data_IF_644687199080
#
_entry.id   IF_644687199080
#
_cell.length_a   1.000
_cell.length_b   1.000
_cell.length_c   1.000
_cell.angle_alpha   90.00
_cell.angle_beta   90.00
_cell.angle_gamma   90.00
#
_symmetry.space_group_name_H-M   'P 1'
#
loop_
_entity.id
_entity.type
_entity.pdbx_description
1 polymer ?
#
# COMPACT_ATOMS: atom_id res chain seq x y z
N UNK A 1 -64.99 -31.97 27.81
CA UNK A 1 -64.67 -31.59 26.31
C UNK A 1 -63.19 -31.91 25.99
N UNK A 2 -63.11 -33.62 25.95
CA UNK A 2 -61.55 -33.99 25.52
C UNK A 2 -62.31 -34.53 24.11
N UNK A 3 -61.09 -33.97 23.08
CA UNK A 3 -61.19 -33.97 21.79
C UNK A 3 -60.11 -35.53 21.57
N UNK A 4 -60.18 -36.58 21.50
CA UNK A 4 -59.74 -37.57 20.20
C UNK A 4 -58.17 -37.06 19.08
N UNK A 5 -57.49 -38.55 19.79
CA UNK A 5 -55.83 -39.04 18.66
C UNK A 5 -56.75 -38.84 17.59
N UNK A 6 -55.15 -38.91 16.58
CA UNK A 6 -55.11 -39.39 15.64
C UNK A 6 -53.95 -39.41 15.21
N UNK A 7 -53.76 -40.77 14.86
CA UNK A 7 -52.28 -41.43 14.31
C UNK A 7 -52.46 -41.06 12.77
N UNK A 8 -51.42 -41.22 12.45
CA UNK A 8 -50.77 -41.12 10.75
C UNK A 8 -49.56 -40.99 10.69
N UNK A 9 -49.40 -43.21 10.61
CA UNK A 9 -48.36 -43.64 9.71
C UNK A 9 -47.84 -43.37 8.37
N UNK A 10 -46.81 -42.68 8.03
CA UNK A 10 -46.02 -42.25 6.52
C UNK A 10 -45.90 -43.50 6.13
N UNK A 11 -46.72 -43.41 4.95
CA UNK A 11 -46.06 -44.73 3.90
C UNK A 11 -44.86 -44.17 3.15
N UNK A 12 -44.18 -46.00 2.88
CA UNK A 12 -42.70 -45.30 2.63
C UNK A 12 -42.82 -45.04 0.69
N UNK A 13 -41.81 -44.47 0.09
CA UNK A 13 -41.54 -44.31 -1.33
C UNK A 13 -40.79 -44.62 -1.90
N UNK A 14 -40.71 -45.31 -3.43
CA UNK A 14 -40.05 -46.20 -4.01
C UNK A 14 -38.52 -46.04 -4.17
N UNK A 15 -38.37 -47.39 -3.92
CA UNK A 15 -36.60 -47.73 -3.99
C UNK A 15 -36.06 -47.44 -5.75
N UNK A 16 -36.04 -46.31 -6.17
CA UNK A 16 -35.24 -45.99 -7.55
C UNK A 16 -33.92 -46.16 -7.41
N UNK A 17 -33.39 -47.60 -7.59
CA UNK A 17 -31.82 -47.76 -7.61
C UNK A 17 -31.15 -47.03 -8.68
N UNK A 18 -30.63 -45.84 -8.83
CA UNK A 18 -29.19 -45.28 -9.70
C UNK A 18 -27.99 -45.95 -9.48
N UNK A 19 -28.03 -46.60 -10.81
CA UNK A 19 -26.75 -47.13 -11.62
C UNK A 19 -25.52 -46.30 -10.89
N UNK A 20 -24.81 -46.25 -10.42
CA UNK A 20 -23.34 -45.71 -10.33
C UNK A 20 -22.18 -46.32 -11.08
N UNK A 21 -22.85 -46.34 -12.50
CA UNK A 21 -21.63 -46.45 -13.34
C UNK A 21 -22.00 -45.27 -14.88
N UNK A 22 -22.15 -44.16 -14.74
CA UNK A 22 -21.60 -43.50 -15.92
C UNK A 22 -21.26 -41.83 -15.33
N UNK A 23 -20.54 -41.18 -15.00
CA UNK A 23 -19.48 -39.91 -15.85
C UNK A 23 -18.48 -39.66 -15.26
N UNK A 24 -17.63 -40.34 -15.97
CA UNK A 24 -15.87 -40.04 -16.39
C UNK A 24 -16.18 -38.39 -17.08
N UNK A 25 -16.57 -37.42 -16.16
CA UNK A 25 -16.51 -36.05 -17.08
C UNK A 25 -15.27 -35.65 -17.26
N UNK A 26 -14.56 -36.10 -18.20
CA UNK A 26 -13.35 -35.22 -18.56
C UNK A 26 -13.96 -33.84 -18.66
N UNK A 27 -13.32 -32.74 -17.54
CA UNK A 27 -12.91 -31.33 -17.82
C UNK A 27 -11.98 -31.41 -19.02
N UNK A 28 -12.14 -30.34 -20.23
CA UNK A 28 -12.16 -30.11 -21.07
C UNK A 28 -11.14 -28.80 -20.70
N UNK A 29 -9.88 -29.22 -20.28
CA UNK A 29 -8.73 -28.19 -20.81
C UNK A 29 -8.44 -27.37 -21.87
N UNK A 30 -9.70 -26.99 -22.12
CA UNK A 30 -8.94 -26.08 -23.11
C UNK A 30 -10.02 -24.77 -22.83
N UNK A 31 -8.69 -23.99 -21.42
CA UNK A 31 -9.09 -22.56 -21.58
C UNK A 31 -7.86 -21.81 -22.18
N UNK A 32 -8.28 -21.33 -23.20
CA UNK A 32 -7.24 -20.62 -24.27
C UNK A 32 -6.86 -19.29 -23.31
N UNK A 33 -5.43 -19.21 -23.05
CA UNK A 33 -4.59 -18.84 -22.58
C UNK A 33 -4.22 -17.67 -23.42
N UNK A 34 -4.79 -16.14 -22.85
CA UNK A 34 -4.58 -14.70 -23.59
C UNK A 34 -3.31 -14.70 -23.97
N UNK A 35 -3.26 -15.04 -25.95
CA UNK A 35 -1.61 -15.33 -26.29
C UNK A 35 -0.92 -13.77 -26.30
N UNK A 36 -1.38 -12.49 -26.29
CA UNK A 36 -0.70 -11.37 -26.42
C UNK A 36 -1.36 -10.31 -25.13
N UNK A 37 -0.09 -9.61 -24.85
CA UNK A 37 -0.18 -8.22 -23.31
C UNK A 37 -1.40 -7.23 -23.69
N UNK A 38 -1.78 -6.91 -25.56
CA UNK A 38 -2.35 -5.88 -25.55
C UNK A 38 -4.06 -6.55 -25.32
N UNK A 39 -4.48 -8.03 -25.16
CA UNK A 39 -5.91 -8.10 -24.53
C UNK A 39 -6.23 -7.77 -23.25
N UNK A 40 -5.55 -8.04 -22.47
CA UNK A 40 -5.31 -8.23 -21.10
C UNK A 40 -5.49 -7.08 -20.43
N UNK A 41 -4.74 -5.71 -20.86
CA UNK A 41 -4.54 -4.21 -20.70
C UNK A 41 -5.39 -3.15 -21.44
N UNK A 42 -5.74 -2.27 -20.48
CA UNK A 42 -5.90 -1.11 -21.65
C UNK A 42 -4.50 -0.73 -22.49
N UNK A 43 -4.87 -0.39 -24.20
CA UNK A 43 -3.98 0.08 -24.74
C UNK A 43 -3.33 1.35 -24.32
N UNK A 44 -2.07 1.70 -24.38
CA UNK A 44 -1.60 2.82 -24.02
C UNK A 44 -2.38 4.55 -24.95
N UNK A 45 -3.32 4.18 -25.47
CA UNK A 45 -4.18 5.30 -25.76
C UNK A 45 -5.42 4.65 -25.25
N UNK A 46 -5.87 4.41 -24.37
CA UNK A 46 -6.95 4.07 -23.52
C UNK A 46 -6.86 4.57 -21.85
N UNK A 47 -5.46 5.34 -21.47
CA UNK A 47 -4.88 6.08 -20.09
C UNK A 47 -5.07 7.42 -20.57
N UNK A 48 -5.80 8.11 -19.47
CA UNK A 48 -6.57 9.38 -19.37
C UNK A 48 -4.97 9.96 -19.31
N UNK A 49 -5.46 11.21 -19.58
CA UNK A 49 -4.02 12.55 -20.01
C UNK A 49 -3.13 12.56 -19.11
N UNK A 50 -3.84 13.06 -17.59
CA UNK A 50 -3.08 13.17 -16.28
C UNK A 50 -2.29 11.78 -15.96
N UNK A 51 -3.11 10.30 -16.41
CA UNK A 51 -2.37 9.24 -16.00
C UNK A 51 -0.80 9.16 -16.59
N UNK A 52 -0.85 9.97 -17.85
CA UNK A 52 0.35 9.38 -18.86
C UNK A 52 1.22 10.51 -18.40
N UNK A 53 0.70 11.94 -18.64
CA UNK A 53 1.67 12.96 -17.50
C UNK A 53 2.37 12.45 -16.43
N UNK A 54 2.07 11.62 -15.61
CA UNK A 54 2.79 10.93 -14.51
C UNK A 54 3.74 9.75 -14.61
N UNK A 55 3.13 8.78 -15.43
CA UNK A 55 3.54 7.72 -15.98
C UNK A 55 4.90 7.83 -17.25
N UNK A 56 4.27 8.85 -18.01
CA UNK A 56 5.88 9.63 -18.42
C UNK A 56 6.81 10.17 -17.78
N UNK A 57 6.73 10.72 -16.45
CA UNK A 57 7.54 10.91 -15.68
C UNK A 57 8.29 9.86 -14.56
N UNK A 58 8.92 8.98 -15.57
CA UNK A 58 9.61 8.11 -14.31
C UNK A 58 10.34 8.32 -13.17
N UNK A 59 9.59 7.81 -11.94
CA UNK A 59 10.54 7.57 -10.88
C UNK A 59 11.20 6.33 -10.59
N UNK A 60 12.25 6.28 -9.63
CA UNK A 60 12.89 5.44 -9.51
C UNK A 60 12.32 4.59 -9.21
N UNK A 61 11.99 3.59 -10.14
CA UNK A 61 11.65 1.91 -10.49
C UNK A 61 11.36 1.08 -8.99
N UNK A 62 11.19 1.47 -7.82
CA UNK A 62 11.26 1.17 -6.78
C UNK A 62 10.25 -0.52 -6.33
N UNK A 63 9.21 0.12 -6.66
CA UNK A 63 8.04 -1.11 -6.24
C UNK A 63 8.59 -2.06 -7.37
N UNK A 64 8.92 -2.00 -8.92
CA UNK A 64 9.12 -3.25 -9.87
C UNK A 64 10.52 -3.68 -9.41
N UNK A 65 11.57 -2.87 -8.27
CA UNK A 65 12.59 -3.41 -7.79
C UNK A 65 12.40 -4.60 -6.85
N UNK A 66 11.43 -3.83 -5.86
CA UNK A 66 10.97 -4.81 -4.60
C UNK A 66 10.04 -6.15 -5.20
N UNK A 67 9.25 -5.90 -5.99
CA UNK A 67 8.86 -7.10 -7.10
C UNK A 67 9.90 -8.33 -7.83
N UNK A 68 10.68 -7.69 -7.94
CA UNK A 68 11.78 -8.49 -9.20
C UNK A 68 12.56 -9.19 -7.82
N UNK A 69 12.89 -8.38 -6.55
CA UNK A 69 13.36 -9.01 -5.66
C UNK A 69 13.17 -10.01 -4.51
N UNK A 70 11.78 -9.95 -4.78
CA UNK A 70 10.41 -11.26 -4.04
C UNK A 70 10.31 -12.25 -5.32
N UNK A 71 10.79 -12.22 -6.38
CA UNK A 71 10.67 -13.29 -7.37
C UNK A 71 11.85 -13.93 -7.40
N UNK A 72 13.11 -13.72 -6.86
CA UNK A 72 14.24 -14.33 -6.57
C UNK A 72 13.75 -15.53 -6.04
N UNK A 73 12.90 -15.74 -4.87
CA UNK A 73 12.65 -16.54 -3.95
C UNK A 73 11.18 -17.14 -4.45
N UNK A 74 10.29 -16.03 -5.28
CA UNK A 74 8.99 -17.27 -5.57
C UNK A 74 8.97 -17.67 -7.00
N UNK A 75 9.67 -17.49 -7.55
CA UNK A 75 10.44 -17.93 -8.75
C UNK A 75 9.09 -18.49 -10.03
N UNK A 76 8.51 -17.22 -10.00
CA UNK A 76 6.92 -17.19 -10.75
C UNK A 76 7.97 -16.93 -12.16
N UNK A 77 6.76 -17.50 -13.52
CA UNK A 77 7.31 -17.08 -15.09
C UNK A 77 7.45 -15.77 -15.02
N UNK A 78 8.23 -14.83 -15.77
CA UNK A 78 9.12 -13.62 -15.79
C UNK A 78 7.90 -12.77 -16.62
N UNK A 79 6.55 -13.51 -17.54
CA UNK A 79 5.50 -12.94 -18.18
C UNK A 79 4.94 -12.60 -17.21
N UNK A 80 4.18 -13.45 -16.15
CA UNK A 80 3.47 -12.98 -14.76
C UNK A 80 4.14 -12.22 -13.93
N UNK A 81 5.61 -11.97 -13.87
CA UNK A 81 6.31 -10.58 -12.88
C UNK A 81 5.64 -9.50 -13.71
N UNK A 82 6.32 -9.38 -15.45
CA UNK A 82 5.90 -7.84 -15.82
C UNK A 82 4.23 -7.67 -15.83
N UNK A 83 3.40 -8.50 -15.74
CA UNK A 83 2.05 -8.54 -15.40
C UNK A 83 1.76 -7.72 -14.02
N UNK A 84 2.27 -8.44 -13.30
CA UNK A 84 1.79 -7.92 -11.64
C UNK A 84 2.65 -6.39 -11.64
N UNK A 85 3.56 -6.60 -11.78
CA UNK A 85 4.53 -5.19 -11.64
C UNK A 85 3.49 -4.15 -12.84
N UNK A 86 3.20 -4.29 -13.60
CA UNK A 86 2.54 -3.31 -14.56
C UNK A 86 1.03 -3.23 -13.67
N UNK A 87 0.46 -3.64 -13.09
CA UNK A 87 -0.86 -3.88 -12.07
C UNK A 87 -0.16 -2.83 -11.71
N UNK A 88 0.49 -3.14 -10.35
CA UNK A 88 1.07 -2.30 -9.14
C UNK A 88 1.57 -0.65 -9.60
N UNK A 89 2.07 -0.54 -10.56
CA UNK A 89 2.74 0.61 -11.43
C UNK A 89 0.99 1.52 -11.84
N UNK A 90 0.38 0.95 -12.31
CA UNK A 90 -0.37 1.43 -12.83
C UNK A 90 -1.49 1.95 -11.59
N UNK A 91 -2.09 1.21 -10.87
CA UNK A 91 -2.49 1.54 -9.58
C UNK A 91 -2.03 2.93 -8.44
N UNK A 92 -0.74 2.25 -8.55
CA UNK A 92 -0.14 3.12 -7.44
C UNK A 92 0.54 4.76 -8.27
N UNK A 93 0.11 4.95 -9.04
CA UNK A 93 0.17 6.20 -10.19
C UNK A 93 -1.00 6.59 -10.19
N UNK A 94 -2.42 5.88 -10.14
CA UNK A 94 -3.71 6.48 -10.00
C UNK A 94 -3.93 7.07 -8.41
N UNK A 95 -3.10 6.15 -7.50
CA UNK A 95 -3.35 6.88 -6.05
C UNK A 95 -2.13 8.30 -5.85
N UNK A 96 -1.31 8.33 -6.41
CA UNK A 96 -0.53 9.34 -7.18
C UNK A 96 -1.46 10.96 -6.95
N UNK A 97 -2.47 10.48 -8.11
CA UNK A 97 -2.74 11.65 -8.78
C UNK A 97 -3.94 11.99 -7.78
N UNK A 98 -4.65 11.27 -6.83
CA UNK A 98 -5.17 11.28 -5.40
C UNK A 98 -5.04 11.85 -4.55
N UNK A 99 -3.80 11.66 -3.88
CA UNK A 99 -2.85 11.79 -3.14
C UNK A 99 -2.67 13.48 -3.27
N UNK A 100 -1.81 13.97 -4.52
CA UNK A 100 -1.50 14.96 -4.74
C UNK A 100 -3.00 16.18 -4.51
N UNK A 101 -4.06 15.84 -5.26
CA UNK A 101 -5.09 16.54 -5.09
C UNK A 101 -5.62 17.00 -2.93
N UNK A 102 -5.61 15.39 -2.61
CA UNK A 102 -6.03 15.34 -0.80
C UNK A 102 -5.08 16.25 0.02
N UNK A 103 -4.21 16.35 -0.19
CA UNK A 103 -2.77 16.85 0.17
C UNK A 103 -1.97 18.10 -0.62
N UNK A 104 -3.15 19.44 -1.07
CA UNK A 104 -3.03 19.82 -1.85
C UNK A 104 -1.38 20.34 -2.33
N UNK A 105 -0.77 19.32 -2.83
CA UNK A 105 0.66 19.46 -2.70
C UNK A 105 1.01 20.46 -4.41
N UNK A 106 1.76 20.70 -4.24
CA UNK A 106 2.19 21.61 -5.83
C UNK A 106 3.04 21.02 -6.42
N UNK A 107 4.10 19.79 -6.29
CA UNK A 107 5.07 19.15 -7.12
C UNK A 107 5.20 17.61 -6.75
N UNK A 108 5.12 17.32 -7.55
CA UNK A 108 5.42 15.83 -7.83
C UNK A 108 6.92 15.61 -8.54
N UNK A 109 7.63 14.91 -8.16
CA UNK A 109 8.86 14.66 -8.84
C UNK A 109 9.78 15.77 -9.23
N UNK A 110 9.69 16.98 -8.87
CA UNK A 110 10.01 18.28 -9.16
C UNK A 110 9.19 19.12 -10.78
N UNK A 111 7.94 18.53 -10.75
CA UNK A 111 7.14 19.31 -11.61
C UNK A 111 5.65 19.77 -11.72
N UNK A 112 4.90 20.63 -11.64
CA UNK A 112 3.84 20.55 -11.44
C UNK A 112 2.49 19.58 -11.29
N UNK A 113 1.64 19.49 -10.16
CA UNK A 113 1.17 18.37 -10.12
C UNK A 113 -0.13 18.43 -10.97
N UNK A 114 -0.91 16.97 -11.27
CA UNK A 114 -1.03 16.96 -12.93
C UNK A 114 -3.30 16.80 -12.62
N UNK A 115 -3.51 17.92 -11.61
CA UNK A 115 -5.09 17.74 -11.36
C UNK A 115 -5.97 18.30 -12.46
N UNK A 116 -6.23 17.58 -12.99
CA UNK A 116 -7.61 17.65 -14.06
C UNK A 116 -8.27 16.01 -14.37
N UNK A 117 -9.29 15.31 -14.05
CA UNK A 117 -9.89 14.06 -14.23
C UNK A 117 -9.38 12.79 -14.39
N UNK A 118 -9.65 11.94 -13.79
CA UNK A 118 -9.42 10.61 -13.57
C UNK A 118 -10.74 9.45 -13.68
N UNK A 119 -10.59 8.99 -15.08
CA UNK A 119 -11.13 7.25 -15.24
C UNK A 119 -10.56 7.06 -15.92
N UNK A 120 -10.00 5.64 -15.43
CA UNK A 120 -9.28 4.65 -16.17
C UNK A 120 -10.45 3.27 -15.67
N UNK A 121 -10.95 2.77 -16.24
CA UNK A 121 -11.06 1.22 -15.76
C UNK A 121 -10.27 0.61 -16.27
N UNK A 122 -9.41 -0.68 -15.23
CA UNK A 122 -8.31 -1.65 -14.98
C UNK A 122 -9.59 -2.79 -15.62
N UNK A 123 -9.98 -3.18 -16.57
CA UNK A 123 -10.54 -4.68 -17.30
C UNK A 123 -9.55 -5.42 -16.99
N UNK A 124 -9.12 -6.11 -15.57
CA UNK A 124 -8.55 -7.73 -15.07
C UNK A 124 -9.38 -8.40 -14.81
N UNK A 125 -9.70 -9.27 -16.57
CA UNK A 125 -10.42 -10.55 -16.54
C UNK A 125 -9.40 -11.31 -15.31
N UNK A 126 -9.66 -11.71 -14.12
CA UNK A 126 -8.98 -12.39 -13.11
C UNK A 126 -10.14 -13.67 -12.59
N UNK A 127 -9.32 -14.68 -12.47
CA UNK A 127 -9.58 -15.39 -11.28
C UNK A 127 -10.57 -14.96 -10.10
N UNK A 128 -11.74 -15.58 -9.42
CA UNK A 128 -12.48 -15.12 -8.49
C UNK A 128 -10.93 -14.81 -7.39
N UNK A 129 -10.10 -15.45 -7.29
CA UNK A 129 -9.64 -15.32 -5.74
C UNK A 129 -8.61 -13.79 -6.17
N UNK A 130 -7.88 -13.68 -7.38
CA UNK A 130 -7.05 -12.67 -7.68
C UNK A 130 -7.95 -11.21 -7.75
N UNK A 131 -9.65 -11.24 -8.41
CA UNK A 131 -10.69 -10.33 -8.05
C UNK A 131 -10.47 -9.65 -6.43
N UNK A 132 -10.44 -10.79 -5.29
CA UNK A 132 -10.88 -10.77 -3.92
C UNK A 132 -9.81 -9.90 -3.98
N UNK A 133 -8.10 -10.29 -3.69
CA UNK A 133 -7.14 -9.21 -3.42
C UNK A 133 -7.21 -8.33 -4.31
N UNK A 134 -7.48 -7.55 -5.46
CA UNK A 134 -8.01 -6.99 -6.15
C UNK A 134 -8.18 -5.56 -5.62
N UNK A 135 -9.64 -6.18 -4.97
CA UNK A 135 -10.80 -5.43 -4.14
C UNK A 135 -10.00 -5.39 -2.82
N UNK A 136 -9.41 -6.01 -2.19
CA UNK A 136 -9.39 -5.61 -0.75
C UNK A 136 -8.25 -4.69 -0.35
N UNK A 137 -7.27 -4.99 -1.11
CA UNK A 137 -5.46 -3.98 -0.74
C UNK A 137 -6.06 -2.43 -1.44
N UNK A 138 -6.87 -2.36 -2.29
CA UNK A 138 -7.47 -0.67 -2.64
C UNK A 138 -7.88 -0.36 -1.84
N UNK A 139 -8.81 -0.93 -0.78
CA UNK A 139 -9.58 -0.61 -0.45
C UNK A 139 -8.99 -0.38 1.31
N UNK A 140 -8.07 -0.97 1.88
CA UNK A 140 -6.91 -0.73 2.80
C UNK A 140 -6.03 0.79 2.63
N UNK A 141 -5.68 0.47 1.43
CA UNK A 141 -5.01 1.81 1.02
C UNK A 141 -6.20 3.22 0.85
N UNK A 142 -7.25 3.11 0.97
CA UNK A 142 -8.29 4.08 1.14
C UNK A 142 -8.48 4.26 2.48
N UNK A 143 -8.44 3.22 3.53
CA UNK A 143 -8.74 3.16 4.44
C UNK A 143 -7.87 3.93 5.38
N UNK A 144 -6.31 3.63 5.41
CA UNK A 144 -5.62 4.08 5.56
C UNK A 144 -4.97 5.95 5.37
N UNK A 145 -5.06 6.24 4.03
CA UNK A 145 -5.66 7.68 3.53
C UNK A 145 -6.10 8.07 4.19
N UNK A 146 -7.25 7.53 4.78
CA UNK A 146 -8.91 8.21 5.60
C UNK A 146 -8.06 8.80 6.59
N UNK A 147 -7.07 7.46 7.58
CA UNK A 147 -6.68 7.64 8.71
C UNK A 147 -5.87 8.70 9.10
N UNK A 148 -5.15 9.10 8.53
CA UNK A 148 -3.63 10.49 7.15
C UNK A 148 -4.16 11.73 7.45
N UNK A 149 -5.39 11.53 6.65
CA UNK A 149 -6.36 12.70 6.62
C UNK A 149 -7.47 13.04 7.80
N UNK A 150 -8.08 12.35 8.79
CA UNK A 150 -8.61 12.52 9.72
C UNK A 150 -7.95 12.90 10.73
N UNK A 151 -6.45 12.50 10.83
CA UNK A 151 -5.93 13.22 11.89
C UNK A 151 -5.12 14.79 11.64
N UNK A 152 -4.64 14.51 10.16
CA UNK A 152 -4.62 15.97 9.65
C UNK A 152 -5.53 16.90 9.96
N UNK A 153 -6.78 16.62 9.59
CA UNK A 153 -7.70 17.68 9.58
C UNK A 153 -8.68 18.01 10.75
N UNK A 154 -8.35 17.13 12.00
CA UNK A 154 -8.48 17.05 13.39
C UNK A 154 -7.84 17.29 14.51
N UNK A 155 -5.93 17.48 13.77
CA UNK A 155 -5.27 17.73 14.76
C UNK A 155 -5.47 16.73 15.82
N UNK A 156 -5.81 15.42 15.38
CA UNK A 156 -5.71 14.32 16.11
C UNK A 156 -4.27 13.36 16.37
N UNK A 157 -3.27 13.64 17.20
CA UNK A 157 -1.39 13.08 17.05
C UNK A 157 -2.34 11.40 17.60
N UNK A 158 -1.90 10.70 16.18
CA UNK A 158 -2.28 9.40 16.79
C UNK A 158 -1.08 8.57 17.53
N UNK A 159 -1.53 7.68 18.30
CA UNK A 159 -0.37 6.51 19.03
C UNK A 159 0.44 6.53 17.50
N UNK A 160 1.72 5.47 18.38
CA UNK A 160 3.05 4.73 17.41
C UNK A 160 2.16 3.89 16.83
N UNK A 161 1.43 3.28 17.48
CA UNK A 161 0.67 1.90 17.10
C UNK A 161 -0.42 1.90 15.85
N UNK A 162 -0.92 3.40 16.10
CA UNK A 162 -1.90 3.68 14.92
C UNK A 162 -1.57 4.18 13.69
N UNK A 163 -0.20 4.28 13.37
CA UNK A 163 0.37 5.13 12.74
C UNK A 163 0.92 4.07 12.27
N UNK A 164 1.74 3.38 12.78
CA UNK A 164 2.05 1.59 12.28
C UNK A 164 0.87 1.07 11.25
N UNK A 165 -0.29 1.01 12.31
CA UNK A 165 -1.21 0.42 11.33
C UNK A 165 -1.85 0.90 10.24
N UNK A 166 -1.97 2.46 10.15
CA UNK A 166 -2.28 3.36 8.53
C UNK A 166 -1.37 2.97 7.95
N UNK A 167 0.02 2.84 7.98
CA UNK A 167 1.22 2.48 7.30
C UNK A 167 1.00 1.39 6.66
N UNK A 168 0.86 0.24 7.45
CA UNK A 168 0.57 -0.82 7.08
C UNK A 168 -0.81 -0.98 5.93
N UNK A 169 -1.50 0.08 5.90
CA UNK A 169 -2.55 -0.36 5.27
C UNK A 169 -2.15 0.58 3.66
N UNK A 170 -1.97 1.74 3.99
CA UNK A 170 -1.77 2.87 2.77
C UNK A 170 -0.62 2.46 1.97
N UNK A 171 0.98 1.99 2.52
CA UNK A 171 2.05 2.09 1.65
C UNK A 171 2.56 0.07 1.96
N UNK A 172 2.03 -0.18 2.82
CA UNK A 172 1.93 -1.44 2.74
C UNK A 172 1.12 -1.98 1.85
N UNK A 173 -0.27 -1.73 1.82
CA UNK A 173 -1.53 -2.19 1.39
C UNK A 173 -0.83 -2.61 -0.60
N UNK A 174 -0.45 -1.69 -1.32
CA UNK A 174 0.56 -1.72 -2.69
C UNK A 174 1.50 -2.75 -2.82
N UNK A 175 2.35 -3.11 -2.20
CA UNK A 175 3.34 -4.03 -2.05
C UNK A 175 2.61 -5.50 -1.65
N UNK A 176 1.71 -5.18 -0.46
CA UNK A 176 1.30 -6.70 -0.34
C UNK A 176 0.29 -7.31 -1.42
N UNK A 177 -0.20 -6.32 -1.92
CA UNK A 177 -1.14 -6.67 -3.11
C UNK A 177 -0.13 -7.54 -4.19
N UNK A 178 1.04 -6.42 -4.71
CA UNK A 178 2.07 -7.46 -5.70
C UNK A 178 2.16 -8.46 -5.37
N UNK A 179 2.64 -9.05 -4.12
CA UNK A 179 3.12 -10.52 -2.64
C UNK A 179 1.53 -11.21 -3.01
N UNK A 180 0.41 -11.02 -2.43
CA UNK A 180 -0.48 -11.71 -2.83
C UNK A 180 -0.47 -12.34 -3.67
N UNK A 181 -0.56 -11.33 -4.81
CA UNK A 181 -0.39 -11.74 -6.45
C UNK A 181 0.18 -12.53 -7.23
N UNK A 182 1.73 -12.47 -6.22
CA UNK A 182 2.52 -13.40 -6.50
C UNK A 182 2.27 -14.51 -6.02
N UNK A 183 1.99 -14.89 -4.89
CA UNK A 183 1.72 -16.14 -4.15
C UNK A 183 0.62 -17.12 -4.56
N UNK A 184 -0.23 -16.39 -5.56
CA UNK A 184 -1.29 -17.08 -6.20
C UNK A 184 -0.32 -18.39 -7.10
N UNK A 185 0.88 -17.55 -7.24
CA UNK A 185 1.66 -18.19 -8.60
C UNK A 185 2.52 -19.05 -8.20
N UNK A 186 2.32 -20.25 -6.74
CA UNK A 186 3.36 -20.79 -5.98
C UNK A 186 2.58 -21.06 -4.91
N UNK A 187 3.29 -22.18 -4.23
CA UNK A 187 2.86 -23.05 -3.14
C UNK A 187 3.93 -22.97 -1.91
N UNK A 188 4.32 -21.13 -2.00
CA UNK A 188 5.28 -21.01 -0.98
C UNK A 188 4.32 -20.14 0.36
N UNK A 189 4.98 -20.35 1.45
CA UNK A 189 4.28 -20.29 2.85
C UNK A 189 4.25 -18.61 2.50
N UNK A 190 3.11 -18.02 3.83
CA UNK A 190 2.42 -16.66 3.68
C UNK A 190 3.69 -15.68 4.23
N UNK A 191 4.76 -16.27 4.82
CA UNK A 191 5.89 -15.55 5.52
C UNK A 191 6.72 -14.61 4.55
N UNK A 192 6.30 -13.99 3.43
CA UNK A 192 6.66 -13.08 2.37
C UNK A 192 5.63 -12.00 2.37
N UNK A 193 4.38 -12.37 3.05
CA UNK A 193 3.35 -11.06 3.46
C UNK A 193 3.91 -10.27 4.88
N UNK A 194 4.22 -10.91 5.81
CA UNK A 194 4.69 -9.95 7.20
C UNK A 194 5.92 -8.96 6.67
N UNK A 195 6.91 -9.94 5.97
CA UNK A 195 8.24 -9.20 5.17
C UNK A 195 7.54 -8.06 4.43
N UNK A 196 6.67 -8.25 3.37
CA UNK A 196 6.25 -7.40 2.73
C UNK A 196 5.61 -6.03 3.81
N UNK A 197 5.27 -6.12 4.39
CA UNK A 197 4.22 -5.05 5.37
C UNK A 197 5.69 -4.40 6.11
N UNK A 198 6.54 -5.38 6.96
CA UNK A 198 7.30 -4.49 7.24
C UNK A 198 8.58 -3.71 6.06
N UNK A 199 8.43 -4.12 4.97
CA UNK A 199 9.32 -3.12 3.80
C UNK A 199 8.61 -2.18 3.72
N UNK A 200 7.17 -2.18 3.97
CA UNK A 200 6.45 -0.98 3.41
C UNK A 200 6.34 0.20 4.54
N UNK A 201 6.40 -0.38 5.61
CA UNK A 201 6.32 0.33 6.89
C UNK A 201 7.95 1.42 6.85
N UNK A 202 8.63 0.59 6.96
CA UNK A 202 10.37 0.99 7.13
C UNK A 202 10.38 1.93 5.60
N UNK A 203 9.78 1.47 4.60
CA UNK A 203 9.89 2.39 3.26
C UNK A 203 9.09 4.14 3.74
N UNK A 204 7.65 4.15 4.50
CA UNK A 204 6.87 5.17 4.69
C UNK A 204 7.87 6.16 6.07
N UNK A 205 8.41 5.22 7.02
CA UNK A 205 9.06 6.09 7.90
C UNK A 205 10.81 6.69 7.19
N UNK A 206 11.00 6.03 6.38
CA UNK A 206 12.25 6.53 5.69
C UNK A 206 11.78 7.94 4.72
N UNK A 207 10.63 7.53 4.28
CA UNK A 207 10.01 8.59 3.39
C UNK A 207 9.72 9.82 4.25
N UNK A 208 8.89 9.84 5.51
CA UNK A 208 9.02 10.34 6.31
C UNK A 208 10.02 11.62 6.87
N UNK A 209 11.02 10.75 7.33
CA UNK A 209 12.49 11.10 7.90
C UNK A 209 12.82 12.07 6.81
N UNK A 210 13.00 11.53 5.66
CA UNK A 210 13.81 12.17 4.52
C UNK A 210 12.89 13.22 4.00
N UNK A 211 11.77 13.73 4.45
CA UNK A 211 11.24 14.94 3.52
C UNK A 211 11.40 16.08 5.04
N UNK A 212 11.98 16.21 6.01
CA UNK A 212 11.99 16.62 6.91
C UNK A 212 13.88 16.90 7.24
N UNK A 213 14.59 15.78 6.68
CA UNK A 213 15.92 15.84 7.03
C UNK A 213 17.19 16.11 5.37
N UNK A 214 16.39 16.10 4.27
CA UNK A 214 17.46 16.04 2.75
C UNK A 214 17.01 16.86 2.07
N UNK A 215 17.73 17.48 1.82
CA UNK A 215 17.66 18.83 0.79
C UNK A 215 17.71 18.40 -0.65
N UNK A 216 17.86 17.30 -0.80
CA UNK A 216 17.37 16.60 -2.08
C UNK A 216 15.82 16.24 -2.32
N UNK A 217 14.89 16.28 -1.08
CA UNK A 217 13.86 15.49 -1.34
C UNK A 217 13.08 16.88 -1.58
N UNK A 218 13.73 18.27 -0.78
CA UNK A 218 13.25 19.85 -1.80
C UNK A 218 13.12 19.92 -2.81
N UNK A 219 14.34 19.39 -3.94
CA UNK A 219 13.45 19.72 -5.11
C UNK A 219 12.75 18.83 -5.63
N UNK A 220 12.29 17.75 -5.03
CA UNK A 220 11.27 16.91 -5.96
C UNK A 220 10.07 17.40 -4.99
N UNK A 221 9.75 17.96 -4.06
CA UNK A 221 8.51 17.82 -3.20
C UNK A 221 8.50 19.41 -2.60
N UNK A 222 9.55 20.24 -2.60
CA UNK A 222 10.03 21.54 -1.79
C UNK A 222 10.24 21.18 -0.21
N UNK A 223 10.92 22.35 0.38
CA UNK A 223 11.01 21.90 1.90
C UNK A 223 10.30 21.65 3.10
N UNK A 224 10.64 20.71 3.35
CA UNK A 224 10.24 19.89 4.66
C UNK A 224 8.12 20.01 4.48
N UNK A 225 7.52 19.41 2.89
CA UNK A 225 6.30 20.12 2.60
C UNK A 225 5.16 18.91 4.07
N UNK A 226 5.71 18.04 4.64
CA UNK A 226 5.05 17.15 5.28
C UNK A 226 4.40 18.53 6.44
N UNK A 227 4.89 19.97 7.09
CA UNK A 227 5.05 19.90 7.81
C UNK A 227 4.28 21.72 7.43
N UNK A 228 3.99 21.43 6.03
CA UNK A 228 3.08 22.11 5.31
C UNK A 228 1.63 21.75 4.75
N UNK A 229 1.78 20.41 4.93
CA UNK A 229 0.34 19.98 4.76
C UNK A 229 0.12 20.04 6.21
N UNK A 230 0.56 19.62 7.30
CA UNK A 230 0.47 19.83 8.97
C UNK A 230 -0.09 17.89 8.97
N UNK A 231 0.87 17.16 8.50
CA UNK A 231 1.29 15.89 8.98
C UNK A 231 1.10 14.73 10.15
N UNK A 232 1.01 14.23 10.58
CA UNK A 232 1.53 13.56 11.63
C UNK A 232 2.53 12.27 11.05
N UNK A 233 3.97 12.86 10.53
CA UNK A 233 4.68 11.73 10.38
C UNK A 233 5.48 11.26 11.36
N UNK A 234 6.00 9.90 11.24
CA UNK A 234 6.42 9.79 12.66
C UNK A 234 7.76 10.55 13.73
N UNK A 235 8.27 11.69 12.98
CA UNK A 235 9.20 12.17 13.71
C UNK A 235 8.18 13.55 14.91
N UNK A 236 7.34 13.75 13.98
CA UNK A 236 6.10 14.54 14.32
C UNK A 236 5.83 14.08 15.59
N UNK A 237 5.14 12.82 15.20
CA UNK A 237 4.52 12.17 16.77
C UNK A 237 5.40 11.75 17.63
N UNK A 238 6.19 11.15 17.68
CA UNK A 238 7.72 11.19 18.35
C UNK A 238 7.84 12.58 18.97
N UNK A 239 8.05 13.55 18.62
CA UNK A 239 8.40 14.80 19.22
C UNK A 239 6.89 15.21 20.27
N UNK A 240 5.61 15.57 19.31
CA UNK A 240 4.50 15.44 20.20
C UNK A 240 4.06 14.54 21.76
N UNK A 241 4.51 13.46 21.23
CA UNK A 241 4.80 12.79 22.64
C UNK A 241 5.39 12.69 23.99
N UNK A 242 6.70 12.80 23.31
CA UNK A 242 7.76 13.00 24.14
C UNK A 242 7.45 14.31 24.88
N UNK A 243 6.72 15.01 25.32
CA UNK A 243 6.18 16.31 25.87
C UNK A 243 4.91 16.58 25.52
N UNK A 244 4.29 15.77 25.77
CA UNK A 244 3.02 16.36 25.85
C UNK A 244 1.97 17.40 26.03
N UNK A 245 2.65 17.98 27.18
CA UNK A 245 2.30 19.51 27.59
C UNK A 245 2.78 20.85 26.41
N UNK A 246 3.51 20.94 25.63
CA UNK A 246 4.23 21.39 24.45
C UNK A 246 3.33 21.44 23.62
N UNK A 247 2.94 22.49 23.28
CA UNK A 247 1.93 22.51 22.09
C UNK A 247 2.50 23.13 20.75
N UNK A 248 3.95 23.66 20.65
CA UNK A 248 4.83 24.15 19.87
C UNK A 248 4.81 23.34 18.15
N UNK A 249 4.85 22.13 17.86
CA UNK A 249 5.01 21.29 17.29
C UNK A 249 3.22 21.40 16.33
N UNK A 250 2.50 21.21 17.20
CA UNK A 250 0.71 20.92 17.00
C UNK A 250 0.19 22.39 16.39
N UNK A 251 0.66 23.64 16.92
CA UNK A 251 0.75 24.32 17.07
C UNK A 251 1.26 25.01 15.23
N UNK A 252 2.24 24.47 14.98
CA UNK A 252 3.12 24.90 13.82
C UNK A 252 2.37 23.83 12.55
N UNK A 253 1.92 22.63 12.57
CA UNK A 253 1.41 21.61 12.06
C UNK A 253 0.24 22.40 11.54
N UNK A 254 -1.04 23.13 12.46
CA UNK A 254 -2.33 23.56 12.65
C UNK A 254 -2.04 24.97 11.25
N UNK A 255 -0.91 25.74 11.91
CA UNK A 255 -0.27 26.83 10.53
C UNK A 255 -0.35 26.29 8.97
N UNK A 256 0.20 25.53 8.73
CA UNK A 256 0.17 24.53 7.23
C UNK A 256 1.16 26.00 6.82
N UNK A 257 2.23 25.99 7.21
CA UNK A 257 2.72 27.38 6.83
C UNK A 257 4.15 26.97 5.96
N UNK A 258 4.12 27.94 5.16
CA UNK A 258 5.22 27.76 4.07
C UNK A 258 6.16 28.63 4.50
N UNK A 259 6.35 29.39 5.76
CA UNK A 259 7.61 29.92 5.89
C UNK A 259 9.02 28.73 6.36
N UNK A 260 9.81 28.87 6.01
CA UNK A 260 11.18 28.40 5.92
C UNK A 260 11.29 28.46 7.46
N UNK A 261 11.75 29.75 7.86
CA UNK A 261 12.34 29.76 9.16
C UNK A 261 11.52 29.56 10.32
N UNK A 262 10.05 29.33 10.10
CA UNK A 262 9.28 28.36 11.08
C UNK A 262 9.64 27.33 10.69
N UNK A 263 9.49 26.47 9.60
CA UNK A 263 9.50 24.93 9.12
C UNK A 263 11.10 24.85 10.29
N UNK A 264 12.17 25.35 9.63
CA UNK A 264 13.87 24.90 10.51
C UNK A 264 13.56 25.01 12.32
N UNK A 265 12.33 25.98 12.95
CA UNK A 265 12.26 25.93 14.41
C UNK A 265 11.61 24.67 14.12
N UNK A 266 11.01 24.02 13.94
CA UNK A 266 9.83 23.08 14.20
C UNK A 266 11.35 21.64 14.02
N UNK A 267 11.79 21.48 13.32
CA UNK A 267 13.03 20.81 12.88
C UNK A 267 14.12 20.47 13.88
N UNK A 268 14.78 22.10 14.19
CA UNK A 268 15.30 22.10 15.23
C UNK A 268 15.05 21.72 16.63
N UNK A 269 13.42 21.96 17.11
CA UNK A 269 12.68 21.20 18.35
C UNK A 269 12.48 19.85 17.90
N UNK A 270 12.61 19.35 17.10
CA UNK A 270 12.29 17.51 16.25
C UNK A 270 13.61 17.01 16.62
N UNK A 271 14.85 17.83 16.52
CA UNK A 271 15.68 17.40 17.01
C UNK A 271 16.40 17.76 18.19
N UNK A 272 15.54 18.43 19.21
CA UNK A 272 16.32 18.31 20.82
C UNK A 272 15.22 17.68 21.31
N UNK A 273 14.13 16.81 20.80
CA UNK A 273 13.31 15.54 21.64
C UNK A 273 13.96 14.27 20.69
N UNK A 274 15.00 14.44 20.22
CA UNK A 274 15.59 12.77 19.54
C UNK A 274 14.96 12.58 18.82
N UNK A 275 14.14 13.17 18.00
CA UNK A 275 12.88 12.33 16.95
C UNK A 275 13.38 11.46 15.84
N UNK A 276 14.12 11.99 15.82
CA UNK A 276 15.06 11.78 14.20
C UNK A 276 15.86 10.61 14.43
N UNK A 277 16.79 10.53 15.28
CA UNK A 277 17.78 9.24 16.04
C UNK A 277 16.58 8.10 16.61
N UNK A 278 15.26 8.39 16.76
CA UNK A 278 14.34 7.30 17.32
C UNK A 278 14.01 6.99 15.61
N UNK A 279 13.47 7.64 14.40
CA UNK A 279 13.38 7.40 13.29
C UNK A 279 14.63 6.24 12.67
N UNK A 280 15.88 6.23 13.02
CA UNK A 280 17.18 6.24 12.54
C UNK A 280 17.17 4.68 13.05
N UNK A 281 16.92 4.39 14.54
CA UNK A 281 17.27 3.16 15.25
C UNK A 281 16.31 2.55 14.89
N UNK A 282 14.80 2.93 14.79
CA UNK A 282 13.96 1.66 13.71
C UNK A 282 14.35 1.54 12.73
N UNK A 283 14.36 2.35 11.82
CA UNK A 283 15.10 2.07 10.62
C UNK A 283 16.63 1.03 10.49
N UNK A 284 17.46 1.09 11.35
CA UNK A 284 18.31 -0.49 11.44
C UNK A 284 18.34 -1.19 11.89
N UNK A 285 17.22 -0.98 13.36
CA UNK A 285 17.04 -2.42 13.74
C UNK A 285 15.76 -3.06 13.22
N UNK A 286 15.23 -2.12 12.21
CA UNK A 286 14.15 -2.96 11.51
C UNK A 286 12.69 -3.70 12.00
N UNK A 287 11.87 -3.65 11.49
CA UNK A 287 10.58 -3.81 12.33
C UNK A 287 10.17 -5.09 11.96
N UNK A 288 9.64 -5.92 12.88
CA UNK A 288 9.37 -7.16 12.86
C UNK A 288 10.32 -8.21 14.10
N UNK A 289 9.70 -9.24 13.99
CA UNK A 289 10.56 -10.55 14.68
C UNK A 289 11.97 -10.78 13.80
N UNK A 290 13.10 -10.77 14.66
CA UNK A 290 14.30 -11.41 14.08
C UNK A 290 14.83 -12.25 13.28
N UNK A 291 13.09 -13.70 13.49
CA UNK A 291 13.88 -15.11 13.06
C UNK A 291 12.84 -14.66 11.67
N UNK A 292 13.78 -15.26 10.50
CA UNK A 292 13.53 -14.89 9.00
C UNK A 292 13.84 -13.84 8.38
N UNK A 293 14.46 -12.68 8.93
CA UNK A 293 15.14 -11.75 8.20
C UNK A 293 16.41 -11.98 7.56
N UNK A 294 17.30 -13.24 7.59
CA UNK A 294 18.49 -13.59 7.14
C UNK A 294 18.53 -13.25 5.55
N UNK A 295 19.01 -12.17 4.97
CA UNK A 295 19.26 -11.73 3.59
C UNK A 295 18.41 -10.15 3.95
N UNK A 296 17.79 -9.43 4.53
CA UNK A 296 17.03 -8.74 4.51
C UNK A 296 17.47 -7.39 4.79
N UNK A 297 18.12 -7.61 6.05
CA UNK A 297 18.95 -6.68 6.81
C UNK A 297 19.52 -5.21 5.55
N UNK A 298 20.36 -6.12 4.80
CA UNK A 298 20.72 -5.15 3.38
C UNK A 298 19.44 -4.07 3.19
N UNK A 299 17.89 -4.87 2.60
CA UNK A 299 17.18 -3.74 2.17
C UNK A 299 16.65 -2.74 3.53
N UNK A 300 16.64 -3.31 4.30
CA UNK A 300 16.19 -2.29 5.55
C UNK A 300 17.37 -1.17 5.60
N UNK A 301 19.60 -1.66 5.67
CA UNK A 301 19.65 -0.96 5.59
C UNK A 301 19.68 -0.06 4.74
N UNK A 302 19.20 -0.06 3.47
CA UNK A 302 19.59 0.60 2.08
C UNK A 302 17.89 1.27 1.90
N UNK A 303 17.09 1.25 2.86
CA UNK A 303 15.59 2.06 2.92
C UNK A 303 16.52 2.86 4.05
N UNK A 304 17.10 2.95 5.03
CA UNK A 304 17.23 3.79 5.57
C UNK A 304 18.70 4.83 5.44
N UNK A 305 19.22 4.61 4.22
CA UNK A 305 20.55 4.98 4.28
C UNK A 305 20.89 5.99 2.90
N UNK A 306 19.49 5.96 1.54
CA UNK A 306 19.53 6.59 0.36
C UNK A 306 19.07 7.64 0.22
#
# INVERSE_FOLDING_TARGET
MESSRMDHSAQPMPDEGFDRSRNRRESNDNRETPESPSEIYPSKSQESPPLRYLLEQSGKDFRGTLIRAFNEWLQIPTRKVEIITRIVELLHTSSLLIDDIEDSSELRRGLPVAHSSIYGHANLKAHLDASHIFNEEPLDLHIGQGLDLYWRENLVCPDEEDYLEMIRQKTGGLLRLAVRLMLLETNKPDDFITLADSVGIAFQIGDDYRNLRNPKSFVAKGPCEDLTEGKFSLPVIHSLRSNPEDTRILAILRQRTKDEAVKQYAIAYMESTGSFEYCERLLVQGLGPKEGRDGFDHVFAMLALR
#
